data_IF_275691342351
#
_entry.id   IF_275691342351
#
_cell.length_a   1.000
_cell.length_b   1.000
_cell.length_c   1.000
_cell.angle_alpha   90.00
_cell.angle_beta   90.00
_cell.angle_gamma   90.00
#
_symmetry.space_group_name_H-M   'P 1'
#
loop_
_entity.id
_entity.type
_entity.pdbx_description
1 polymer ?
#
# COMPACT_ATOMS: atom_id res chain seq x y z
N UNK A 1 -5.36 -1.64 -1.99
CA UNK A 1 -5.07 -0.34 -1.42
C UNK A 1 -4.74 -0.30 0.15
N UNK A 2 -4.80 -0.57 0.73
CA UNK A 2 -4.17 -0.42 2.27
C UNK A 2 -2.70 -0.22 1.93
N UNK A 3 -1.43 -1.25 1.27
CA UNK A 3 -0.49 -1.04 1.11
C UNK A 3 -0.25 0.45 0.45
N UNK A 4 -1.27 1.31 -0.07
CA UNK A 4 -0.72 2.65 -0.66
C UNK A 4 -1.06 3.57 0.31
N UNK A 5 -2.12 3.75 1.63
CA UNK A 5 -2.20 4.70 2.25
C UNK A 5 -1.07 5.35 2.95
N UNK A 6 -0.55 3.38 3.37
CA UNK A 6 0.41 3.73 4.86
C UNK A 6 1.64 4.30 4.23
N UNK A 7 2.07 4.08 2.77
CA UNK A 7 3.16 4.89 2.36
C UNK A 7 2.82 6.80 1.90
N UNK A 8 1.54 7.17 2.21
CA UNK A 8 1.34 8.40 2.16
C UNK A 8 2.47 9.16 3.56
N UNK A 9 3.08 8.84 4.05
CA UNK A 9 3.58 9.04 5.74
C UNK A 9 5.48 9.39 4.64
N UNK A 10 5.33 8.26 4.44
CA UNK A 10 6.79 8.06 3.74
C UNK A 10 6.95 8.99 2.83
N UNK A 11 5.90 9.26 1.50
CA UNK A 11 5.94 10.24 0.80
C UNK A 11 6.05 11.31 0.83
N UNK A 12 5.33 12.31 2.48
CA UNK A 12 5.58 13.18 2.44
C UNK A 12 6.47 13.43 2.84
N UNK A 13 7.46 12.68 3.69
CA UNK A 13 8.72 12.89 4.66
C UNK A 13 9.65 13.16 3.39
N UNK A 14 9.82 12.15 2.72
CA UNK A 14 10.69 12.81 0.99
C UNK A 14 10.55 13.44 0.49
N UNK A 15 9.11 13.83 -0.05
CA UNK A 15 8.89 15.04 -0.70
C UNK A 15 9.46 16.48 -0.07
N UNK A 16 8.84 16.83 1.21
CA UNK A 16 9.55 18.00 2.16
C UNK A 16 10.92 17.45 2.44
N UNK A 17 11.81 16.62 2.62
CA UNK A 17 12.96 16.31 2.68
C UNK A 17 13.69 16.75 1.42
N UNK A 18 13.17 16.46 0.33
CA UNK A 18 13.63 17.06 -1.31
C UNK A 18 13.65 18.75 -1.41
N UNK A 19 12.89 18.98 -1.16
CA UNK A 19 12.34 20.75 -0.74
C UNK A 19 13.12 21.33 -0.01
N UNK A 20 14.21 20.64 1.49
CA UNK A 20 14.80 21.01 2.25
C UNK A 20 13.88 21.66 3.17
N UNK A 21 12.34 21.40 3.36
CA UNK A 21 10.94 22.49 3.94
C UNK A 21 11.35 21.48 4.87
N UNK A 22 11.35 20.21 4.99
CA UNK A 22 11.22 19.05 6.29
C UNK A 22 11.52 19.86 7.68
N UNK A 23 10.84 20.28 8.34
CA UNK A 23 10.82 20.14 9.72
C UNK A 23 10.47 19.37 11.08
N UNK A 24 11.37 19.01 12.25
CA UNK A 24 11.32 18.01 13.01
C UNK A 24 9.86 17.38 12.95
N UNK A 25 8.62 18.45 13.29
CA UNK A 25 7.31 18.63 13.59
C UNK A 25 6.90 17.57 12.46
N UNK A 26 6.97 18.21 10.61
CA UNK A 26 6.60 17.39 9.64
C UNK A 26 6.97 15.93 9.60
N UNK A 27 8.19 15.67 9.75
CA UNK A 27 8.89 14.19 10.10
C UNK A 27 8.29 13.64 10.79
N UNK A 28 7.45 13.55 12.52
CA UNK A 28 6.32 13.59 13.29
C UNK A 28 5.22 12.99 12.35
N UNK A 29 5.07 14.17 12.07
CA UNK A 29 3.62 14.06 11.03
C UNK A 29 3.41 13.07 9.92
N UNK A 30 4.87 12.50 9.50
CA UNK A 30 4.79 11.96 8.32
C UNK A 30 4.70 10.35 8.88
N UNK A 31 5.24 10.58 10.12
CA UNK A 31 5.59 8.76 10.82
C UNK A 31 3.90 8.81 11.18
N UNK A 32 3.19 9.31 12.02
CA UNK A 32 2.09 9.42 12.07
C UNK A 32 1.00 8.92 11.07
N UNK A 33 1.09 9.64 9.89
CA UNK A 33 0.64 9.28 8.91
C UNK A 33 0.56 7.52 8.20
N UNK A 34 1.99 7.44 7.86
CA UNK A 34 2.47 6.14 7.98
C UNK A 34 1.77 4.86 8.95
N UNK A 35 1.97 5.57 10.22
CA UNK A 35 0.93 4.40 11.04
C UNK A 35 -0.40 4.61 11.08
N UNK A 36 -1.22 5.49 10.76
CA UNK A 36 -2.56 5.32 10.69
C UNK A 36 -2.52 4.76 9.26
N UNK A 37 -2.53 5.17 7.77
CA UNK A 37 -2.89 4.36 6.81
C UNK A 37 -2.25 2.65 6.60
N UNK A 38 -1.03 2.17 7.99
CA UNK A 38 -0.77 0.86 8.17
C UNK A 38 -2.26 0.48 8.87
N UNK A 39 -2.38 0.86 9.83
CA UNK A 39 -3.84 0.45 10.67
C UNK A 39 -5.05 0.36 9.84
N UNK A 40 -5.05 1.28 9.16
CA UNK A 40 -5.99 1.14 8.01
C UNK A 40 -5.88 -0.28 7.38
N UNK A 41 -4.69 -0.02 6.86
CA UNK A 41 -4.28 -1.36 5.78
C UNK A 41 -4.20 -2.75 6.59
N UNK A 42 -3.85 -3.20 7.57
CA UNK A 42 -4.13 -3.98 8.42
C UNK A 42 -5.60 -4.39 8.59
N UNK A 43 -6.38 -3.54 8.85
CA UNK A 43 -7.60 -3.91 9.37
C UNK A 43 -8.67 -4.67 8.22
N UNK A 44 -8.02 -4.12 6.73
CA UNK A 44 -8.26 -4.77 5.68
C UNK A 44 -7.97 -6.34 5.30
N UNK A 45 -6.70 -6.02 5.68
CA UNK A 45 -5.82 -7.58 5.50
C UNK A 45 -6.34 -8.72 6.35
N UNK A 46 -6.75 -8.04 7.68
CA UNK A 46 -7.31 -8.41 8.54
C UNK A 46 -8.94 -9.57 8.32
N UNK A 47 -9.21 -8.43 7.36
CA UNK A 47 -10.87 -9.12 6.95
C UNK A 47 -10.51 -9.87 6.15
N UNK A 48 -9.68 -9.64 5.01
CA UNK A 48 -9.51 -10.69 4.16
C UNK A 48 -8.76 -11.89 4.33
N UNK A 49 -8.18 -12.04 5.68
CA UNK A 49 -7.14 -13.36 6.07
C UNK A 49 -8.70 -13.99 6.66
N UNK A 50 -9.44 -13.34 7.36
CA UNK A 50 -10.64 -13.85 8.24
C UNK A 50 -11.53 -14.57 7.14
N UNK A 51 -11.80 -13.80 5.99
CA UNK A 51 -12.54 -14.52 5.13
C UNK A 51 -12.08 -15.87 4.86
N UNK A 52 -11.19 -16.03 4.53
CA UNK A 52 -10.46 -17.52 4.04
C UNK A 52 -9.58 -18.42 5.41
N UNK A 53 -9.78 -17.99 6.30
CA UNK A 53 -9.64 -18.99 7.50
C UNK A 53 -9.95 -20.57 7.64
N UNK A 54 -11.33 -21.13 6.78
CA UNK A 54 -11.70 -22.13 7.19
C UNK A 54 -10.67 -22.84 6.77
N UNK A 55 -10.55 -24.24 7.24
CA UNK A 55 -9.71 -25.56 6.90
C UNK A 55 -10.74 -25.96 5.97
N UNK A 56 -9.68 -26.02 4.22
CA UNK A 56 -9.90 -26.92 3.19
C UNK A 56 -10.24 -25.18 2.33
N UNK A 57 -10.14 -23.93 2.66
CA UNK A 57 -9.93 -23.27 1.50
C UNK A 57 -8.64 -23.26 1.17
N UNK A 58 -8.46 -23.35 -0.50
CA UNK A 58 -7.15 -22.55 -1.19
C UNK A 58 -6.91 -21.39 -1.07
N UNK A 59 -7.68 -20.60 -0.58
CA UNK A 59 -7.59 -19.06 -0.40
C UNK A 59 -7.33 -18.76 -2.01
N UNK A 60 -7.45 -17.19 -1.34
CA UNK A 60 -6.96 -16.46 -2.90
C UNK A 60 -6.54 -15.80 -3.54
N UNK A 61 -5.32 -16.10 -4.75
CA UNK A 61 -3.97 -15.65 -5.17
C UNK A 61 -3.06 -16.66 -4.81
N UNK A 62 -2.04 -16.48 -5.70
CA UNK A 62 -0.43 -17.27 -5.46
C UNK A 62 -0.33 -17.39 -4.07
N UNK A 63 0.12 -18.53 -3.32
CA UNK A 63 0.98 -18.51 -1.99
C UNK A 63 2.43 -17.99 -2.45
N UNK A 64 2.73 -17.07 -1.50
CA UNK A 64 4.67 -17.13 -2.22
C UNK A 64 4.89 -16.90 -0.80
N UNK A 65 6.26 -18.08 -0.54
CA UNK A 65 6.80 -18.91 0.50
C UNK A 65 5.39 -19.50 1.63
N UNK A 66 4.46 -19.33 0.90
CA UNK A 66 3.32 -20.62 1.69
C UNK A 66 2.54 -19.88 2.18
N UNK A 67 2.73 -18.50 2.08
CA UNK A 67 1.47 -17.13 2.22
C UNK A 67 0.52 -16.35 1.13
N UNK A 68 -0.22 -16.13 1.33
CA UNK A 68 -0.97 -15.24 0.74
C UNK A 68 -1.20 -13.91 0.38
N UNK A 69 -0.90 -13.56 -0.07
CA UNK A 69 -0.55 -11.98 -0.72
C UNK A 69 -0.97 -10.80 0.69
N UNK A 70 -2.20 -11.54 0.88
CA UNK A 70 -3.32 -10.46 2.10
C UNK A 70 -2.49 -10.56 3.26
N UNK A 71 -1.90 -11.68 3.69
CA UNK A 71 -1.30 -12.00 5.04
C UNK A 71 0.19 -11.56 4.60
N UNK A 72 0.55 -11.44 3.86
CA UNK A 72 2.14 -10.79 3.73
C UNK A 72 1.75 -9.10 3.78
N UNK A 73 0.33 -8.40 3.07
CA UNK A 73 0.33 -7.36 3.68
C UNK A 73 -0.01 -6.90 4.96
N UNK A 74 -0.20 -7.63 5.80
CA UNK A 74 -0.62 -7.37 6.99
C UNK A 74 0.85 -7.51 7.73
N UNK A 75 1.73 -8.28 7.56
CA UNK A 75 2.54 -8.63 8.28
C UNK A 75 4.13 -7.14 7.48
N UNK A 76 3.45 -6.50 6.40
CA UNK A 76 4.33 -5.69 6.22
C UNK A 76 3.68 -4.27 6.74
N UNK A 77 2.54 -4.31 7.45
CA UNK A 77 1.80 -3.07 7.78
C UNK A 77 2.06 -3.28 9.27
N UNK A 78 2.33 -4.61 10.33
CA UNK A 78 2.50 -4.81 11.42
C UNK A 78 4.58 -3.94 11.69
N UNK A 79 5.41 -4.42 10.28
CA UNK A 79 6.94 -3.71 10.34
C UNK A 79 6.78 -1.93 9.59
N UNK A 80 5.97 -1.75 9.01
CA UNK A 80 5.92 -0.13 9.22
C UNK A 80 5.42 0.70 10.28
N UNK A 81 4.36 -0.09 11.37
CA UNK A 81 3.87 0.61 12.51
C UNK A 81 5.06 0.51 13.53
N UNK A 82 5.47 -0.75 13.89
CA UNK A 82 6.72 -1.06 14.54
C UNK A 82 8.20 0.05 14.01
N UNK A 83 8.60 0.19 13.13
CA UNK A 83 9.49 1.16 12.24
C UNK A 83 9.10 2.82 12.66
N UNK A 84 8.08 2.81 12.61
CA UNK A 84 6.99 4.45 12.74
C UNK A 84 7.48 4.27 13.94
N UNK A 85 7.22 3.80 15.02
CA UNK A 85 6.72 3.77 16.36
C UNK A 85 8.28 4.04 17.01
N UNK A 86 9.46 3.02 16.83
CA UNK A 86 10.91 3.30 16.89
C UNK A 86 11.19 4.00 16.34
N UNK A 87 11.46 4.69 15.58
CA UNK A 87 11.65 6.36 14.94
C UNK A 87 11.07 7.15 15.48
N UNK A 88 9.89 7.04 15.93
CA UNK A 88 9.42 8.79 17.09
C UNK A 88 10.29 8.18 18.86
N UNK A 89 10.85 7.29 19.01
CA UNK A 89 11.22 7.09 20.40
C UNK A 89 12.63 8.33 20.32
N UNK A 90 13.05 7.81 19.59
CA UNK A 90 14.27 8.58 19.28
C UNK A 90 14.06 10.16 18.20
N UNK A 91 12.80 10.46 18.46
CA UNK A 91 12.33 11.97 18.30
C UNK A 91 13.43 12.58 17.35
N UNK A 92 14.63 13.38 16.74
CA UNK A 92 15.08 13.89 15.81
C UNK A 92 15.94 13.51 15.13
N UNK A 93 16.53 12.48 16.15
CA UNK A 93 17.72 11.88 15.92
C UNK A 93 17.77 10.98 14.33
N UNK A 94 16.98 11.27 14.18
CA UNK A 94 17.13 10.00 12.57
C UNK A 94 16.02 11.53 11.31
N UNK A 95 16.04 12.70 11.52
CA UNK A 95 15.86 13.45 10.32
C UNK A 95 16.54 13.05 8.77
N UNK A 96 16.07 12.80 7.84
CA UNK A 96 16.59 12.98 6.64
C UNK A 96 17.07 13.48 6.43
N UNK A 97 18.38 13.54 5.62
CA UNK A 97 19.12 14.38 4.99
C UNK A 97 19.08 14.08 2.99
N UNK A 98 18.59 15.37 2.66
CA UNK A 98 18.33 15.29 1.37
C UNK A 98 19.56 14.79 0.56
N UNK A 99 19.53 14.66 -0.53
CA UNK A 99 20.66 13.92 -1.68
C UNK A 99 21.35 15.28 -2.09
N UNK A 100 22.42 15.56 -1.72
CA UNK A 100 23.02 16.19 -2.53
C UNK A 100 23.79 16.66 -4.15
N UNK A 101 23.31 15.14 -4.66
CA UNK A 101 23.99 15.14 -6.24
C UNK A 101 22.10 15.09 -6.57
N UNK A 102 22.36 16.44 -7.76
CA UNK A 102 21.03 16.37 -8.84
C UNK A 102 20.25 15.31 -9.19
N UNK A 103 21.51 14.08 -9.51
CA UNK A 103 20.88 13.06 -10.42
C UNK A 103 20.15 12.47 -9.45
N UNK A 104 20.58 12.07 -8.33
CA UNK A 104 20.10 11.21 -7.32
C UNK A 104 19.01 12.32 -7.04
N UNK A 105 19.27 13.00 -6.86
CA UNK A 105 16.88 13.86 -6.68
C UNK A 105 16.56 13.54 -7.57
N UNK A 106 16.85 13.71 -9.18
CA UNK A 106 15.87 13.36 -10.18
C UNK A 106 15.72 12.11 -10.23
N UNK A 107 16.42 10.74 -10.08
CA UNK A 107 15.77 9.67 -9.93
C UNK A 107 14.83 9.27 -8.56
N UNK A 108 15.08 10.22 -7.14
CA UNK A 108 13.77 9.96 -6.13
C UNK A 108 12.69 10.54 -6.65
N UNK A 109 12.66 11.61 -7.17
CA UNK A 109 11.64 12.28 -7.69
C UNK A 109 10.83 11.28 -8.96
N UNK A 110 11.42 10.81 -9.88
CA UNK A 110 11.37 10.03 -10.52
C UNK A 110 10.58 8.56 -10.35
N UNK A 111 11.02 8.05 -9.22
CA UNK A 111 10.65 7.13 -8.40
C UNK A 111 9.07 7.61 -7.64
N UNK A 112 8.99 8.61 -7.12
CA UNK A 112 7.65 8.88 -6.57
C UNK A 112 6.44 9.16 -7.20
N UNK A 113 7.12 9.61 -8.75
CA UNK A 113 5.91 10.34 -9.88
C UNK A 113 5.44 9.03 -10.25
N UNK A 114 6.18 7.54 -10.64
CA UNK A 114 5.82 6.42 -11.04
C UNK A 114 4.77 5.91 -9.61
N UNK A 115 5.45 6.01 -8.73
CA UNK A 115 4.51 5.25 -7.44
C UNK A 115 3.39 5.85 -7.33
N UNK A 116 3.58 7.25 -7.55
CA UNK A 116 1.71 7.69 -7.47
C UNK A 116 0.83 7.46 -8.65
N UNK A 117 1.81 7.00 -9.80
CA UNK A 117 1.07 6.90 -10.77
C UNK A 117 0.41 5.54 -11.29
N UNK A 118 1.29 4.51 -10.59
CA UNK A 118 0.41 3.30 -10.10
C UNK A 118 -0.62 3.22 -9.06
N UNK A 119 -1.02 4.25 -8.43
CA UNK A 119 -1.56 4.31 -7.29
C UNK A 119 -2.85 5.00 -8.30
N UNK A 120 -2.78 5.44 -8.96
CA UNK A 120 -3.70 6.60 -10.15
C UNK A 120 -4.16 5.04 -11.33
N UNK A 121 -3.38 4.69 -11.56
CA UNK A 121 -4.02 3.14 -12.52
C UNK A 121 -4.47 2.38 -11.45
N UNK A 122 -3.78 2.05 -10.57
CA UNK A 122 -5.10 0.56 -9.33
C UNK A 122 -6.08 1.67 -9.54
N UNK A 123 -6.04 2.74 -8.70
CA UNK A 123 -7.60 3.50 -8.51
C UNK A 123 -8.71 3.23 -9.78
N UNK A 124 -8.07 3.56 -10.95
CA UNK A 124 -8.96 3.29 -12.34
C UNK A 124 -9.14 2.23 -12.45
N UNK A 125 -7.97 1.22 -12.43
CA UNK A 125 -8.29 -0.14 -12.77
C UNK A 125 -9.60 -0.66 -11.69
N UNK A 126 -9.39 -0.05 -10.27
CA UNK A 126 -10.59 -0.75 -9.34
C UNK A 126 -11.95 -0.08 -9.79
N UNK A 127 -11.87 0.97 -10.21
CA UNK A 127 -13.09 1.87 -10.99
C UNK A 127 -13.75 1.10 -12.36
N UNK A 128 -12.93 0.45 -12.49
CA UNK A 128 -12.81 -0.58 -13.76
C UNK A 128 -13.34 -1.69 -13.41
N UNK A 129 -13.14 -2.38 -12.16
CA UNK A 129 -13.60 -3.49 -12.00
C UNK A 129 -14.80 -3.66 -11.17
N UNK A 130 -15.21 -2.10 -10.17
CA UNK A 130 -16.63 -1.78 -9.81
C UNK A 130 -17.55 -1.53 -10.53
N UNK A 131 -17.35 -0.78 -11.66
CA UNK A 131 -18.15 0.47 -12.20
C UNK A 131 -18.80 1.23 -11.40
N UNK A 132 -19.96 1.25 -11.47
CA UNK A 132 -21.19 1.79 -10.71
C UNK A 132 -21.76 1.22 -9.44
N UNK A 133 -21.43 -0.02 -9.42
CA UNK A 133 -22.29 -0.96 -8.50
C UNK A 133 -21.76 -0.79 -7.18
N UNK A 134 -22.12 -0.45 -5.87
CA UNK A 134 -21.85 -0.12 -4.49
C UNK A 134 -21.59 -1.34 -3.44
N UNK A 135 -20.94 -3.01 -4.90
CA UNK A 135 -20.61 -4.00 -3.84
C UNK A 135 -19.86 -4.52 -5.17
N UNK A 136 -18.72 -4.76 -4.82
CA UNK A 136 -17.93 -6.08 -5.88
C UNK A 136 -17.92 -6.81 -4.70
N UNK A 137 -18.00 -8.27 -5.62
CA UNK A 137 -17.55 -9.39 -4.63
C UNK A 137 -15.91 -9.47 -4.30
N UNK A 138 -15.86 -10.27 -3.24
CA UNK A 138 -14.59 -10.26 -2.49
C UNK A 138 -13.57 -10.75 -3.30
N UNK A 139 -13.85 -11.22 -4.26
CA UNK A 139 -13.07 -12.45 -5.78
C UNK A 139 -13.76 -12.11 -6.94
N UNK A 140 -12.54 -10.81 -7.59
CA UNK A 140 -13.42 -10.56 -9.02
C UNK A 140 -13.08 -11.21 -9.68
N UNK A 141 -13.74 -11.86 -10.73
CA UNK A 141 -13.26 -12.78 -11.72
C UNK A 141 -13.75 -12.35 -13.05
N UNK A 142 -14.13 -11.17 -13.31
CA UNK A 142 -14.10 -9.87 -14.48
C UNK A 142 -14.36 -8.57 -14.10
N UNK A 143 -14.32 -7.70 -15.08
CA UNK A 143 -14.02 -5.97 -15.10
C UNK A 143 -15.73 -5.66 -15.65
N UNK A 144 -16.85 -5.56 -14.35
CA UNK A 144 -17.97 -5.09 -14.58
C UNK A 144 -18.32 -4.28 -15.47
N UNK A 145 -17.16 -2.73 -15.42
CA UNK A 145 -17.66 -1.82 -16.99
C UNK A 145 -17.90 -2.17 -17.94
N UNK A 146 -16.66 -3.30 -18.59
CA UNK A 146 -16.27 -3.66 -19.85
C UNK A 146 -17.07 -5.14 -20.32
N UNK A 147 -17.67 -5.22 -19.51
CA UNK A 147 -18.64 -7.07 -19.77
C UNK A 147 -18.09 -7.90 -20.10
N UNK A 148 -16.50 -8.28 -19.81
CA UNK A 148 -15.67 -9.09 -20.86
C UNK A 148 -16.31 -9.90 -19.28
N UNK A 149 -16.74 -11.18 -19.66
CA UNK A 149 -16.57 -12.39 -19.09
C UNK A 149 -16.01 -13.64 -19.57
N UNK A 150 -14.48 -13.84 -18.84
CA UNK A 150 -13.67 -14.67 -19.04
C UNK A 150 -14.68 -16.03 -19.42
N UNK A 151 -14.60 -16.55 -20.74
CA UNK A 151 -14.96 -17.78 -20.59
C UNK A 151 -14.35 -18.64 -19.84
N UNK A 152 -15.58 -19.80 -19.33
CA UNK A 152 -15.15 -20.35 -18.16
C UNK A 152 -14.07 -21.83 -18.50
N UNK A 153 -13.01 -21.60 -17.92
CA UNK A 153 -11.78 -22.85 -18.14
C UNK A 153 -12.95 -23.92 -18.06
N UNK A 154 -12.55 -25.17 -19.21
CA UNK A 154 -13.44 -25.94 -19.23
C UNK A 154 -12.41 -26.98 -18.07
N UNK A 155 -12.94 -27.60 -17.13
CA UNK A 155 -12.71 -28.54 -15.77
C UNK A 155 -12.59 -29.93 -16.42
N UNK A 156 -11.13 -30.24 -16.62
CA UNK A 156 -11.05 -31.89 -16.70
C UNK A 156 -12.00 -32.63 -15.79
#
# INVERSE_FOLDING_TARGET
MGMMLSSLGALFIVSHSLKKTLTPSGFMTGLGMAILGALLGSAMSTRQILLHILPGDPGFGTAILGLHLYTWALVSFVVVMGFAGVLLTFGTEFLPIAPVSRWARGLVWAIIVIFVATIAINMVVVFFEEGFNWFLPDNPTSYQLIGFTPTPVPTP
#
